data_IF_844778442737
#
_entry.id   IF_844778442737
#
_cell.length_a   1.000
_cell.length_b   1.000
_cell.length_c   1.000
_cell.angle_alpha   90.00
_cell.angle_beta   90.00
_cell.angle_gamma   90.00
#
_symmetry.space_group_name_H-M   'P 1'
#
loop_
_entity.id
_entity.type
_entity.pdbx_description
1 polymer ?
#
# COMPACT_ATOMS: atom_id res chain seq x y z
N UNK A 1 -16.79 5.32 -18.62
CA UNK A 1 -16.41 6.35 -18.00
C UNK A 1 -16.87 7.44 -17.10
N UNK A 2 -16.38 7.50 -16.12
CA UNK A 2 -16.82 8.37 -14.58
C UNK A 2 -16.85 9.26 -15.20
N UNK A 3 -17.68 10.39 -14.43
CA UNK A 3 -17.91 11.74 -14.45
C UNK A 3 -16.75 12.47 -13.93
N UNK A 4 -16.25 11.91 -12.96
CA UNK A 4 -14.85 12.29 -12.32
C UNK A 4 -13.42 12.09 -13.60
N UNK A 5 -13.60 11.67 -14.10
CA UNK A 5 -12.66 10.80 -14.82
C UNK A 5 -12.51 11.45 -16.28
N UNK A 6 -13.93 11.71 -16.67
CA UNK A 6 -14.11 12.74 -17.53
C UNK A 6 -13.63 14.68 -17.61
N UNK A 7 -13.73 14.85 -16.29
CA UNK A 7 -13.70 16.05 -15.88
C UNK A 7 -12.29 16.11 -15.54
N UNK A 8 -11.42 15.30 -15.04
CA UNK A 8 -10.21 15.00 -14.66
C UNK A 8 -8.93 14.91 -16.45
N UNK A 9 -9.88 14.50 -17.11
CA UNK A 9 -9.07 14.15 -18.42
C UNK A 9 -9.29 15.57 -19.25
N UNK A 10 -10.68 16.64 -19.30
CA UNK A 10 -10.89 17.41 -19.36
C UNK A 10 -9.87 19.38 -19.04
N UNK A 11 -9.57 19.35 -17.79
CA UNK A 11 -9.05 19.67 -16.89
C UNK A 11 -7.13 19.97 -17.38
N UNK A 12 -7.07 18.57 -17.18
CA UNK A 12 -5.47 18.40 -17.58
C UNK A 12 -5.10 18.50 -19.43
N UNK A 13 -6.33 18.78 -19.98
CA UNK A 13 -5.81 19.00 -21.51
C UNK A 13 -5.87 20.28 -21.37
N UNK A 14 -6.05 21.11 -20.59
CA UNK A 14 -6.09 22.94 -20.17
C UNK A 14 -4.96 23.28 -19.42
N UNK A 15 -4.07 22.22 -19.26
CA UNK A 15 -3.24 22.12 -17.94
C UNK A 15 -3.37 22.49 -16.74
N UNK A 16 -4.55 22.40 -16.33
CA UNK A 16 -5.37 22.53 -14.74
C UNK A 16 -5.87 20.95 -14.77
N UNK A 17 -5.74 21.54 -13.33
CA UNK A 17 -5.58 20.01 -11.99
C UNK A 17 -7.62 20.60 -11.41
N UNK A 18 -8.41 19.44 -10.99
CA UNK A 18 -9.61 19.97 -10.28
C UNK A 18 -9.28 20.89 -9.35
N UNK A 19 -10.23 21.71 -8.98
CA UNK A 19 -10.08 21.88 -7.34
C UNK A 19 -10.90 20.88 -6.10
N UNK A 20 -10.27 21.06 -4.97
CA UNK A 20 -10.73 20.42 -3.74
C UNK A 20 -11.96 20.52 -3.46
N UNK A 21 -12.67 21.52 -4.17
CA UNK A 21 -13.99 21.71 -4.19
C UNK A 21 -15.04 20.96 -5.15
N UNK A 22 -14.13 20.90 -6.13
CA UNK A 22 -14.74 20.22 -7.42
C UNK A 22 -14.45 18.36 -7.09
N UNK A 23 -14.01 17.97 -6.74
CA UNK A 23 -13.45 16.85 -6.13
C UNK A 23 -14.45 16.44 -4.57
N UNK A 24 -14.93 17.13 -3.85
CA UNK A 24 -15.56 16.92 -2.89
C UNK A 24 -17.16 16.54 -2.95
N UNK A 25 -17.51 16.74 -4.52
CA UNK A 25 -18.51 16.21 -4.90
C UNK A 25 -19.28 15.08 -5.33
N UNK A 26 -17.41 14.00 -5.01
CA UNK A 26 -17.58 12.75 -5.38
C UNK A 26 -17.46 11.72 -4.08
N UNK A 27 -18.08 10.60 -4.02
CA UNK A 27 -17.86 10.15 -2.87
C UNK A 27 -16.35 9.35 -2.75
N UNK A 28 -15.68 8.89 -1.35
CA UNK A 28 -14.79 7.65 -1.76
C UNK A 28 -14.39 6.57 -2.94
N UNK A 29 -15.36 6.25 -2.86
CA UNK A 29 -15.77 4.96 -3.98
C UNK A 29 -15.75 5.51 -5.09
N UNK A 30 -16.07 6.58 -5.63
CA UNK A 30 -15.68 6.99 -7.14
C UNK A 30 -14.64 7.79 -7.34
N UNK A 31 -14.15 8.71 -5.93
CA UNK A 31 -12.68 8.55 -5.92
C UNK A 31 -11.60 7.66 -6.47
N UNK A 32 -11.94 6.25 -5.38
CA UNK A 32 -11.24 5.26 -5.32
C UNK A 32 -11.13 4.91 -7.25
N UNK A 33 -12.61 4.16 -7.33
CA UNK A 33 -12.27 3.78 -9.24
C UNK A 33 -11.61 4.87 -9.89
N UNK A 34 -12.30 5.95 -9.98
CA UNK A 34 -11.53 7.16 -10.85
C UNK A 34 -9.92 6.81 -10.75
N UNK A 35 -9.10 6.62 -9.56
CA UNK A 35 -7.53 6.70 -9.14
C UNK A 35 -7.36 5.34 -9.93
N UNK A 36 -7.93 4.23 -9.80
CA UNK A 36 -7.98 2.79 -10.39
C UNK A 36 -7.73 3.32 -11.95
N UNK A 37 -8.66 3.50 -12.45
CA UNK A 37 -8.85 4.02 -14.33
C UNK A 37 -7.68 4.73 -14.61
N UNK A 38 -7.32 5.50 -14.03
CA UNK A 38 -6.45 6.87 -14.34
C UNK A 38 -4.97 6.01 -14.16
N UNK A 39 -4.84 5.24 -13.86
CA UNK A 39 -3.09 4.15 -12.73
C UNK A 39 -3.74 3.10 -13.99
N UNK A 40 -4.73 2.65 -14.39
CA UNK A 40 -4.64 1.82 -15.85
C UNK A 40 -4.73 2.02 -17.20
N UNK A 41 -4.55 3.52 -17.08
CA UNK A 41 -4.43 4.26 -18.27
C UNK A 41 -2.92 4.97 -18.17
N UNK A 42 -1.84 4.52 -17.70
CA UNK A 42 -0.75 5.04 -17.32
C UNK A 42 -1.10 6.28 -17.11
N UNK A 43 -2.12 7.38 -16.35
CA UNK A 43 -1.87 8.59 -16.22
C UNK A 43 -1.45 8.70 -14.12
N UNK A 44 -0.07 8.46 -13.77
CA UNK A 44 -0.28 8.34 -12.86
C UNK A 44 -0.09 9.81 -11.99
N UNK A 45 0.69 10.67 -12.81
CA UNK A 45 0.61 12.26 -12.38
C UNK A 45 -1.33 12.42 -11.75
N UNK A 46 -2.05 12.12 -12.55
CA UNK A 46 -3.12 12.47 -12.35
C UNK A 46 -3.87 11.91 -11.06
N UNK A 47 -3.43 10.52 -11.00
CA UNK A 47 -3.76 9.58 -9.94
C UNK A 47 -2.96 10.18 -8.78
N UNK A 48 -2.14 10.51 -8.82
CA UNK A 48 -1.33 10.87 -8.04
C UNK A 48 -2.16 12.39 -7.20
N UNK A 49 -2.07 13.29 -8.00
CA UNK A 49 -2.94 14.68 -7.59
C UNK A 49 -4.68 14.22 -6.83
N UNK A 50 -4.94 12.78 -7.59
CA UNK A 50 -6.58 12.76 -7.30
C UNK A 50 -6.66 12.31 -5.74
N UNK A 51 -5.41 10.92 -5.43
CA UNK A 51 -5.16 10.97 -4.01
C UNK A 51 -4.72 11.73 -3.13
N UNK A 52 -3.89 12.63 -3.33
CA UNK A 52 -3.69 13.47 -2.42
C UNK A 52 -4.95 14.35 -2.40
N UNK A 53 -6.13 14.77 -3.25
CA UNK A 53 -7.43 15.23 -2.74
C UNK A 53 -8.22 14.21 -2.12
N UNK A 54 -8.35 12.71 -2.51
CA UNK A 54 -9.14 11.63 -1.74
C UNK A 54 -8.44 11.90 -0.20
N UNK A 55 -7.03 11.53 -0.17
CA UNK A 55 -6.71 11.61 1.49
C UNK A 55 -6.93 12.95 2.26
N UNK A 56 -7.18 13.66 1.56
CA UNK A 56 -7.39 15.33 2.41
C UNK A 56 -9.14 15.01 2.33
N UNK A 57 -10.26 14.90 2.16
CA UNK A 57 -11.39 14.53 2.08
C UNK A 57 -11.61 13.41 2.93
N UNK A 58 -10.96 12.47 2.94
CA UNK A 58 -11.06 11.18 3.13
C UNK A 58 -10.57 10.16 4.34
N UNK A 59 -9.57 10.95 4.88
CA UNK A 59 -8.41 10.56 5.47
C UNK A 59 -8.44 9.25 5.97
N UNK A 60 -9.63 8.78 6.51
CA UNK A 60 -9.48 7.42 7.21
C UNK A 60 -10.62 6.20 5.88
N UNK A 61 -11.08 6.68 4.96
CA UNK A 61 -11.19 6.15 4.63
C UNK A 61 -10.96 4.94 3.95
N UNK A 62 -10.92 3.41 3.89
CA UNK A 62 -10.25 2.42 3.52
C UNK A 62 -10.13 1.96 2.10
N UNK A 63 -11.02 2.27 1.64
CA UNK A 63 -10.83 2.54 -0.22
C UNK A 63 -9.77 3.59 -0.63
N UNK A 64 -9.66 4.88 0.46
CA UNK A 64 -8.59 5.66 -0.14
C UNK A 64 -7.33 5.28 0.01
N UNK A 65 -7.34 4.72 1.63
CA UNK A 65 -5.93 4.46 1.93
C UNK A 65 -5.19 2.98 1.23
N UNK A 66 -6.44 1.86 0.48
CA UNK A 66 -5.52 0.70 0.17
C UNK A 66 -5.48 1.19 -1.08
N UNK A 67 -5.76 2.75 -1.84
CA UNK A 67 -5.70 2.97 -3.31
C UNK A 67 -4.88 3.62 -3.30
N UNK A 68 -4.21 4.58 -2.46
CA UNK A 68 -3.51 5.22 -2.30
C UNK A 68 -2.19 4.80 -1.98
N UNK A 69 -2.11 3.46 -1.22
CA UNK A 69 -0.59 3.02 -1.14
C UNK A 69 -0.57 2.35 -2.02
N UNK A 70 -1.49 1.36 -2.76
CA UNK A 70 -0.89 0.81 -4.21
C UNK A 70 -0.23 1.70 -4.96
N UNK A 71 -0.84 2.97 -5.52
CA UNK A 71 -0.08 4.09 -5.84
C UNK A 71 1.22 4.36 -5.36
N UNK A 72 1.25 4.84 -4.45
CA UNK A 72 2.85 4.74 -3.77
C UNK A 72 4.08 3.49 -4.24
N UNK A 73 3.40 2.10 -4.16
CA UNK A 73 4.30 1.30 -4.04
C UNK A 73 4.13 1.49 -6.11
N UNK A 74 3.54 1.58 -6.66
CA UNK A 74 3.85 2.14 -8.09
C UNK A 74 5.05 3.17 -8.87
N UNK A 75 4.70 3.90 -7.88
CA UNK A 75 5.97 4.96 -7.41
C UNK A 75 7.29 5.11 -6.86
N UNK A 76 7.02 3.36 -6.22
CA UNK A 76 8.43 3.15 -6.01
C UNK A 76 8.36 3.96 -4.43
N UNK A 77 7.37 4.43 -4.09
CA UNK A 77 7.18 5.86 -2.88
C UNK A 77 7.06 4.21 -1.73
N UNK A 78 8.38 4.10 -1.15
CA UNK A 78 7.79 3.02 -0.01
C UNK A 78 7.81 3.03 1.77
N UNK A 79 8.02 4.28 1.52
CA UNK A 79 8.09 5.09 3.01
C UNK A 79 6.13 5.58 2.81
N UNK A 80 5.95 6.16 2.06
CA UNK A 80 4.43 6.12 2.19
C UNK A 80 3.44 5.12 1.78
N UNK A 81 3.85 4.52 1.35
CA UNK A 81 3.13 3.06 0.86
C UNK A 81 2.77 2.07 2.43
N UNK A 82 4.01 2.35 3.06
CA UNK A 82 3.95 1.77 5.15
C UNK A 82 3.00 2.50 5.65
N UNK A 83 2.99 3.64 5.34
CA UNK A 83 2.43 4.89 6.54
C UNK A 83 0.90 4.62 5.99
N UNK A 84 0.67 4.62 4.47
CA UNK A 84 -0.85 4.42 4.76
C UNK A 84 -1.21 2.98 4.89
N UNK A 85 -0.82 2.16 4.38
CA UNK A 85 -0.81 0.45 4.94
C UNK A 85 -1.23 0.84 6.10
N UNK A 86 -0.41 1.30 6.83
CA UNK A 86 -0.53 0.85 8.65
C UNK A 86 -1.48 1.87 9.04
N UNK A 87 -1.77 2.50 8.67
CA UNK A 87 -3.12 3.41 9.20
C UNK A 87 -4.49 2.39 8.12
N UNK A 88 -4.05 2.13 7.32
CA UNK A 88 -5.28 1.21 6.49
C UNK A 88 -5.83 0.18 8.00
N UNK A 89 -4.58 -0.74 8.47
CA UNK A 89 -4.50 -1.63 9.38
C UNK A 89 -5.62 -1.02 10.30
N UNK A 90 -4.69 0.37 11.18
CA UNK A 90 -5.37 1.29 12.27
C UNK A 90 -6.66 0.83 12.28
N UNK A 91 -7.62 1.28 10.78
CA UNK A 91 -9.04 1.46 10.34
C UNK A 91 -9.70 0.42 10.80
N UNK A 92 -8.97 -0.40 10.27
CA UNK A 92 -9.66 -2.26 9.96
C UNK A 92 -9.65 -2.93 11.13
N UNK A 93 -8.65 -2.90 12.22
CA UNK A 93 -8.40 -3.07 13.46
C UNK A 93 -8.24 -4.76 13.21
N UNK A 94 -9.56 -5.52 14.02
CA UNK A 94 -9.12 -7.01 13.77
C UNK A 94 -9.82 -7.40 12.77
N UNK A 95 -10.43 -6.79 12.07
CA UNK A 95 -11.16 -6.87 10.37
C UNK A 95 -9.72 -7.19 9.21
N UNK A 96 -8.45 -6.73 9.99
CA UNK A 96 -7.40 -6.40 8.84
C UNK A 96 -7.13 -7.64 7.86
N UNK A 97 -7.64 -7.48 6.91
CA UNK A 97 -7.55 -8.81 5.85
C UNK A 97 -6.18 -9.18 5.55
N UNK A 98 -6.30 -10.54 5.53
CA UNK A 98 -5.17 -11.17 4.51
C UNK A 98 -4.35 -10.60 3.29
N UNK A 99 -5.08 -9.48 2.77
CA UNK A 99 -4.39 -8.68 1.63
C UNK A 99 -3.95 -7.23 2.23
N UNK A 100 -4.28 -7.27 3.16
CA UNK A 100 -3.83 -6.01 3.23
C UNK A 100 -2.39 -6.45 4.15
N UNK A 101 -2.56 -7.33 4.90
CA UNK A 101 -1.04 -7.95 5.82
C UNK A 101 -0.21 -8.35 4.36
N UNK A 102 -0.73 -9.12 3.49
CA UNK A 102 0.73 -9.29 2.22
C UNK A 102 1.08 -8.06 1.86
N UNK A 103 0.20 -6.85 1.37
CA UNK A 103 0.72 -6.10 1.10
C UNK A 103 2.03 -5.20 1.69
N UNK A 104 1.24 -4.75 3.21
CA UNK A 104 2.72 -4.18 3.92
C UNK A 104 3.66 -5.06 4.14
N UNK A 105 3.68 -6.47 4.17
CA UNK A 105 4.83 -6.83 3.65
C UNK A 105 5.73 -7.01 2.54
N UNK A 106 5.04 -7.25 1.86
CA UNK A 106 6.02 -6.97 0.26
C UNK A 106 6.37 -5.59 0.79
N UNK A 107 5.73 -4.33 1.03
CA UNK A 107 6.30 -2.84 0.85
C UNK A 107 7.60 -3.26 1.77
N UNK A 108 7.59 -3.88 2.97
CA UNK A 108 8.82 -3.92 4.10
C UNK A 108 10.20 -4.51 3.04
N UNK A 109 9.61 -5.36 2.43
CA UNK A 109 10.52 -5.91 1.53
C UNK A 109 11.32 -5.42 0.57
N UNK A 110 10.36 -4.00 -0.17
CA UNK A 110 11.14 -3.35 -1.38
C UNK A 110 11.63 -2.51 -0.29
N UNK A 111 11.59 -2.00 1.00
CA UNK A 111 12.48 -1.61 1.60
C UNK A 111 13.93 -2.15 2.31
N UNK A 112 14.00 -3.32 2.01
CA UNK A 112 15.23 -3.89 2.31
C UNK A 112 14.82 -4.37 3.52
N UNK A 113 13.79 -4.34 4.55
CA UNK A 113 13.61 -4.97 6.02
C UNK A 113 12.86 -5.84 6.21
N UNK A 114 13.79 -7.10 5.87
CA UNK A 114 13.14 -8.09 6.65
C UNK A 114 13.44 -8.23 7.83
N UNK A 115 13.47 -8.29 8.67
CA UNK A 115 13.29 -8.05 9.59
C UNK A 115 11.94 -7.41 10.33
N UNK A 116 11.52 -6.16 9.68
CA UNK A 116 10.52 -6.27 9.88
C UNK A 116 9.09 -6.75 9.22
N UNK A 117 9.13 -7.23 8.35
CA UNK A 117 8.40 -7.82 7.18
C UNK A 117 8.30 -9.23 7.87
N UNK A 118 9.18 -10.07 8.46
CA UNK A 118 8.71 -11.42 8.79
C UNK A 118 7.70 -10.77 10.73
N UNK A 119 8.21 -9.99 11.42
CA UNK A 119 7.50 -9.49 12.70
C UNK A 119 6.29 -9.16 11.96
N UNK A 120 5.80 -8.30 10.98
CA UNK A 120 4.44 -8.75 10.17
C UNK A 120 3.70 -10.06 9.91
N UNK A 121 4.73 -10.85 9.70
CA UNK A 121 4.50 -11.97 8.39
C UNK A 121 4.07 -12.56 9.56
N UNK A 122 5.16 -12.96 10.74
CA UNK A 122 4.33 -13.74 12.16
C UNK A 122 3.32 -13.39 12.80
N UNK A 123 2.52 -12.10 13.04
CA UNK A 123 1.42 -11.25 13.50
C UNK A 123 0.38 -11.68 12.35
N UNK A 124 0.40 -11.46 11.08
CA UNK A 124 -0.55 -12.31 9.97
C UNK A 124 -0.72 -13.94 10.45
N UNK A 125 0.01 -14.55 10.65
CA UNK A 125 -0.08 -16.14 10.96
C UNK A 125 -0.46 -16.57 11.76
N UNK A 126 -0.65 -15.13 13.00
CA UNK A 126 -1.66 -16.03 14.05
C UNK A 126 -2.82 -14.89 14.27
N UNK A 127 -3.18 -14.09 13.31
CA UNK A 127 -4.25 -13.79 12.48
C UNK A 127 -5.32 -14.83 11.65
N UNK A 128 -4.55 -15.10 10.75
CA UNK A 128 -4.57 -15.99 9.64
C UNK A 128 -3.78 -17.66 9.65
N UNK A 129 -3.85 -18.17 10.16
CA UNK A 129 -3.01 -19.58 10.22
C UNK A 129 -3.36 -20.62 9.31
N UNK A 130 -4.07 -20.40 8.49
CA UNK A 130 -4.45 -21.39 7.56
C UNK A 130 -4.36 -20.79 6.05
N UNK A 131 -3.93 -19.59 5.53
CA UNK A 131 -3.78 -18.67 4.77
C UNK A 131 -2.13 -19.24 3.98
N UNK A 132 -2.03 -19.96 2.98
CA UNK A 132 -1.12 -21.05 2.71
C UNK A 132 0.33 -19.20 2.20
N UNK A 133 -0.02 -18.51 1.67
CA UNK A 133 0.21 -17.41 0.95
C UNK A 133 0.94 -16.61 2.74
N UNK A 134 0.19 -16.37 3.26
CA UNK A 134 0.95 -15.89 4.18
C UNK A 134 2.15 -16.57 5.19
N UNK A 135 1.54 -18.38 4.79
CA UNK A 135 2.95 -18.74 5.54
C UNK A 135 3.87 -19.69 4.56
N UNK A 136 3.74 -19.45 3.04
CA UNK A 136 5.12 -19.09 2.94
C UNK A 136 5.99 -18.07 2.88
N UNK A 137 4.93 -16.83 2.86
CA UNK A 137 5.95 -15.87 2.79
C UNK A 137 6.62 -15.66 4.40
N UNK A 138 6.25 -16.25 5.24
CA UNK A 138 6.81 -16.10 7.04
C UNK A 138 7.85 -16.83 6.71
N UNK A 139 7.39 -18.19 6.17
CA UNK A 139 8.66 -19.00 5.85
C UNK A 139 9.87 -18.63 4.91
N UNK A 140 9.44 -18.30 3.65
CA UNK A 140 10.74 -17.40 3.02
C UNK A 140 11.24 -16.14 3.73
N UNK A 141 10.62 -15.52 4.53
CA UNK A 141 11.27 -14.75 5.60
C UNK A 141 12.70 -14.85 6.48
N UNK A 142 11.73 -16.42 7.08
CA UNK A 142 12.43 -16.21 8.37
C UNK A 142 14.04 -17.26 7.73
N UNK A 143 13.96 -17.93 6.82
CA UNK A 143 15.28 -18.39 5.86
C UNK A 143 15.99 -17.05 5.51
N UNK A 144 15.69 -15.94 4.89
CA UNK A 144 16.08 -14.77 4.64
C UNK A 144 16.93 -14.17 5.89
N UNK A 145 16.28 -14.10 7.02
CA UNK A 145 16.55 -13.70 8.09
C UNK A 145 17.71 -14.83 8.49
N UNK A 146 17.21 -15.64 8.74
CA UNK A 146 18.56 -16.49 9.25
C UNK A 146 19.77 -16.81 8.89
N UNK A 147 19.50 -16.42 7.24
CA UNK A 147 20.72 -16.08 6.28
C UNK A 147 21.71 -15.21 6.72
N UNK A 148 21.29 -14.17 6.81
CA UNK A 148 21.96 -12.46 7.13
C UNK A 148 22.82 -12.73 8.31
N UNK A 149 22.60 -13.47 9.67
CA UNK A 149 23.06 -13.55 10.83
C UNK A 149 24.13 -14.27 10.76
N UNK A 150 25.49 -13.09 10.76
CA UNK A 150 26.97 -13.89 10.30
C UNK A 150 27.19 -15.50 11.51
N UNK A 151 27.36 -16.45 10.40
CA UNK A 151 27.89 -17.54 11.12
C UNK A 151 29.02 -17.28 12.16
N UNK A 152 29.06 -17.73 13.39
CA UNK A 152 30.17 -17.45 14.06
C UNK A 152 30.92 -18.10 14.02
N UNK A 153 32.20 -17.41 13.58
CA UNK A 153 33.42 -18.07 13.14
C UNK A 153 33.71 -19.45 14.45
N UNK A 154 34.25 -20.81 14.03
CA UNK A 154 34.61 -21.69 14.95
C UNK A 154 35.59 -20.71 15.91
N UNK A 155 35.47 -20.61 17.17
CA UNK A 155 36.79 -20.20 18.13
C UNK A 155 37.77 -21.67 17.78
N UNK A 156 38.53 -21.05 17.30
CA UNK A 156 40.15 -21.69 17.65
C UNK A 156 40.72 -21.77 18.73
N UNK A 157 40.36 -23.49 19.46
CA UNK A 157 41.25 -23.53 20.51
C UNK A 157 42.52 -23.80 20.47
N UNK A 158 43.82 -22.98 20.97
CA UNK A 158 44.80 -23.26 20.61
C UNK A 158 45.39 -24.00 21.85
#
# INVERSE_FOLDING_TARGET
>A
MSALLNAMLSQSASGQFLTMREVSKFTAAEIRQTMADLVGNDRVDLADALSAAGLSLYPDSEDILAMSALLAEIKSDWDTAEQLLTQLMTQQGQHTTPFTWRHLIRVLRCQCEPGKALLMAKQAMTAYPEDDILRDEFLSLQELVSEQMPVEAPTQLH
#
